data_IF_943813549652
#
_entry.id   IF_943813549652
#
_cell.length_a   1.000
_cell.length_b   1.000
_cell.length_c   1.000
_cell.angle_alpha   90.00
_cell.angle_beta   90.00
_cell.angle_gamma   90.00
#
_symmetry.space_group_name_H-M   'P 1'
#
loop_
_entity.id
_entity.type
_entity.pdbx_description
1 polymer ?
#
# COMPACT_ATOMS: atom_id res chain seq x y z
N UNK A 1 -5.73 3.16 -11.20
CA UNK A 1 -5.96 4.18 -9.86
C UNK A 1 -7.02 3.59 -9.66
N UNK A 2 -7.88 3.88 -7.90
CA UNK A 2 -9.30 4.18 -7.98
C UNK A 2 -9.67 5.16 -8.29
N UNK A 3 -10.83 5.62 -8.41
CA UNK A 3 -11.57 6.72 -9.24
C UNK A 3 -11.15 7.92 -8.39
N UNK A 4 -11.09 9.11 -8.44
CA UNK A 4 -10.97 10.21 -7.76
C UNK A 4 -10.87 11.61 -8.37
N UNK A 5 -11.06 12.21 -7.50
CA UNK A 5 -11.11 13.67 -8.04
C UNK A 5 -10.51 14.53 -6.93
N UNK A 6 -10.02 15.80 -7.29
CA UNK A 6 -9.42 16.63 -6.44
C UNK A 6 -10.50 18.00 -6.45
N UNK A 7 -10.66 18.24 -5.25
CA UNK A 7 -12.01 19.47 -4.70
C UNK A 7 -11.72 20.96 -5.02
N UNK A 8 -12.41 21.81 -5.85
CA UNK A 8 -12.94 22.91 -5.83
C UNK A 8 -14.05 23.19 -5.56
N UNK A 9 -14.94 22.64 -5.27
CA UNK A 9 -16.04 23.32 -4.10
C UNK A 9 -16.83 21.73 -4.14
N UNK A 10 -18.00 21.61 -3.14
CA UNK A 10 -18.68 20.92 -2.70
C UNK A 10 -20.08 20.48 -4.06
N UNK A 11 -19.82 21.06 -4.75
CA UNK A 11 -20.93 20.72 -5.89
C UNK A 11 -20.24 19.89 -6.35
N UNK A 12 -18.68 19.96 -6.75
CA UNK A 12 -18.03 18.76 -7.37
C UNK A 12 -17.95 18.08 -6.91
N UNK A 13 -17.74 17.53 -5.42
CA UNK A 13 -18.24 16.35 -4.70
C UNK A 13 -19.20 15.66 -4.51
N UNK A 14 -20.51 16.52 -4.52
CA UNK A 14 -21.75 15.45 -4.96
C UNK A 14 -21.51 14.93 -5.94
N UNK A 15 -21.75 15.59 -7.14
CA UNK A 15 -21.40 15.42 -8.56
C UNK A 15 -20.06 13.58 -8.68
N UNK A 16 -19.57 13.36 -7.69
CA UNK A 16 -18.30 12.58 -8.13
C UNK A 16 -18.81 11.83 -6.80
N UNK A 17 -19.63 12.06 -5.98
CA UNK A 17 -20.51 10.97 -5.23
C UNK A 17 -21.63 10.17 -5.44
N UNK A 18 -21.77 11.47 -6.41
CA UNK A 18 -23.15 10.29 -7.50
C UNK A 18 -23.04 9.23 -8.44
N UNK A 19 -21.27 10.20 -9.08
CA UNK A 19 -20.93 9.08 -9.90
C UNK A 19 -20.35 7.88 -9.34
N UNK A 20 -19.73 7.52 -8.15
CA UNK A 20 -18.90 6.36 -7.80
C UNK A 20 -19.80 5.73 -6.48
N UNK A 21 -20.55 6.54 -6.09
CA UNK A 21 -21.82 5.73 -4.68
C UNK A 21 -20.59 6.13 -3.24
N UNK A 22 -20.82 6.00 -2.08
CA UNK A 22 -20.41 5.42 -0.95
C UNK A 22 -19.82 3.89 -0.99
N UNK A 23 -19.17 3.76 0.26
CA UNK A 23 -18.26 5.08 0.73
C UNK A 23 -17.00 5.49 0.10
N UNK A 24 -16.49 6.53 0.31
CA UNK A 24 -15.58 7.37 -0.64
C UNK A 24 -14.21 7.80 0.78
N UNK A 25 -13.09 7.78 0.03
CA UNK A 25 -12.02 8.34 1.05
C UNK A 25 -11.66 9.49 1.08
N UNK A 26 -11.60 10.43 1.92
CA UNK A 26 -11.04 11.71 1.98
C UNK A 26 -9.55 11.93 2.44
N UNK A 27 -8.80 12.37 1.54
CA UNK A 27 -7.42 12.80 1.39
C UNK A 27 -6.61 13.94 1.71
N UNK A 28 -6.67 14.69 2.74
CA UNK A 28 -5.94 15.70 2.67
C UNK A 28 -4.49 15.62 1.71
N UNK A 29 -4.20 16.53 0.75
CA UNK A 29 -2.97 16.18 0.05
C UNK A 29 -1.76 16.86 0.83
N UNK A 30 -0.47 16.36 0.72
CA UNK A 30 1.09 17.20 1.42
C UNK A 30 0.89 16.55 2.30
N UNK A 31 0.07 15.71 3.37
CA UNK A 31 -0.09 15.48 4.63
C UNK A 31 0.68 14.03 4.96
N UNK A 32 1.29 14.40 6.02
CA UNK A 32 2.35 12.71 6.30
C UNK A 32 1.89 11.85 6.92
N UNK A 33 1.44 10.72 6.78
CA UNK A 33 1.34 9.42 7.93
C UNK A 33 -0.13 9.36 7.78
N UNK A 34 -0.66 9.77 6.99
CA UNK A 34 -2.68 9.89 6.62
C UNK A 34 -3.01 10.33 7.40
N UNK A 35 -2.48 11.68 8.11
CA UNK A 35 -3.32 12.53 9.12
C UNK A 35 -4.66 12.95 8.38
N UNK A 36 -5.58 13.14 9.21
CA UNK A 36 -7.32 13.22 9.05
C UNK A 36 -7.53 12.41 7.57
N UNK A 37 -6.82 11.53 6.80
CA UNK A 37 -7.66 10.54 5.99
C UNK A 37 -8.64 9.61 6.71
N UNK A 38 -9.73 9.72 6.05
CA UNK A 38 -11.03 9.10 5.97
C UNK A 38 -11.80 8.04 5.87
N UNK A 39 -12.57 6.78 5.92
CA UNK A 39 -13.56 6.68 5.02
C UNK A 39 -15.32 7.34 5.62
N UNK A 40 -15.78 7.34 4.56
CA UNK A 40 -17.09 8.35 4.25
C UNK A 40 -17.93 7.14 3.88
N UNK A 41 -18.79 7.01 4.73
CA UNK A 41 -20.62 6.10 4.16
C UNK A 41 -21.27 6.90 3.87
N UNK A 42 -20.99 7.81 3.98
CA UNK A 42 -22.75 8.52 3.79
C UNK A 42 -21.76 10.05 3.76
N UNK A 43 -23.36 11.08 3.58
CA UNK A 43 -22.89 12.39 3.07
C UNK A 43 -22.81 13.53 4.04
N UNK A 44 -23.23 13.04 5.55
CA UNK A 44 -22.64 13.60 6.88
C UNK A 44 -21.06 13.41 7.24
N UNK A 45 -21.15 12.38 7.15
CA UNK A 45 -19.88 11.74 7.62
C UNK A 45 -18.51 12.78 6.45
N UNK A 46 -18.96 12.82 5.27
CA UNK A 46 -17.93 13.30 4.22
C UNK A 46 -18.24 15.14 4.36
N UNK A 47 -18.82 15.57 4.61
CA UNK A 47 -18.98 17.10 4.92
C UNK A 47 -18.04 17.43 6.69
N UNK A 48 -18.50 16.33 6.98
CA UNK A 48 -17.69 16.31 9.09
C UNK A 48 -15.94 16.25 8.64
N UNK A 49 -15.69 15.06 7.04
CA UNK A 49 -14.00 14.74 7.74
C UNK A 49 -13.73 16.01 6.27
N UNK A 50 -14.68 16.42 5.55
CA UNK A 50 -14.00 17.34 4.60
C UNK A 50 -13.22 18.56 5.52
N UNK A 51 -14.59 19.07 6.56
CA UNK A 51 -14.20 20.21 6.99
C UNK A 51 -12.51 20.19 7.94
N UNK A 52 -12.62 19.19 9.12
CA UNK A 52 -11.34 18.10 9.10
C UNK A 52 -9.86 18.65 8.30
N UNK A 53 -10.03 17.98 7.04
CA UNK A 53 -9.05 17.63 5.77
C UNK A 53 -8.57 19.22 5.33
N UNK A 54 -9.44 20.12 5.41
CA UNK A 54 -9.21 21.37 5.35
C UNK A 54 -8.50 22.32 5.92
N UNK A 55 -8.63 21.79 7.23
CA UNK A 55 -8.12 22.52 8.40
C UNK A 55 -6.35 22.47 8.57
N UNK A 56 -6.58 21.17 8.16
CA UNK A 56 -4.82 20.36 8.60
C UNK A 56 -3.82 20.68 6.84
N UNK A 57 -5.16 20.89 5.92
CA UNK A 57 -4.20 21.35 4.29
C UNK A 57 -4.95 23.01 4.02
N UNK A 58 -4.94 23.35 4.59
CA UNK A 58 -5.24 24.98 4.19
C UNK A 58 -4.11 25.54 3.27
N UNK A 59 -3.25 25.32 1.94
CA UNK A 59 -2.38 25.58 0.99
C UNK A 59 -2.64 24.07 0.00
N UNK A 60 -3.11 22.84 0.12
CA UNK A 60 -3.52 22.25 -0.50
C UNK A 60 -4.65 21.54 -1.14
N UNK A 61 -5.27 20.85 -2.35
CA UNK A 61 -6.48 20.47 -2.54
C UNK A 61 -6.62 19.54 -1.35
N UNK A 62 -7.83 19.09 -1.35
CA UNK A 62 -8.19 17.69 -0.74
C UNK A 62 -8.87 16.61 -1.39
N UNK A 63 -7.96 15.56 -2.07
CA UNK A 63 -8.72 14.64 -2.98
C UNK A 63 -9.76 13.91 -2.12
N UNK A 64 -10.76 13.33 -3.14
CA UNK A 64 -11.94 12.01 -3.00
C UNK A 64 -11.65 11.13 -3.19
N UNK A 65 -11.70 10.01 -2.84
CA UNK A 65 -11.52 8.85 -4.15
C UNK A 65 -12.48 7.51 -3.55
N UNK A 66 -12.70 7.21 -4.37
CA UNK A 66 -13.43 5.62 -4.43
C UNK A 66 -13.19 4.89 -3.42
N UNK A 67 -13.44 4.30 -2.30
CA UNK A 67 -13.27 3.51 -1.72
C UNK A 67 -13.81 1.84 -2.09
N UNK A 68 -12.62 1.16 -2.54
CA UNK A 68 -13.30 -0.23 -2.79
C UNK A 68 -13.18 -1.60 -1.71
N UNK A 69 -14.83 -1.35 -1.25
CA UNK A 69 -14.88 -2.30 -0.06
C UNK A 69 -14.52 -4.40 -0.67
N UNK A 70 -13.77 -4.83 0.28
CA UNK A 70 -13.63 -6.43 -0.06
C UNK A 70 -12.23 -6.39 -0.31
N UNK A 71 -12.03 -5.47 -1.32
CA UNK A 71 -10.48 -5.48 -1.67
C UNK A 71 -9.41 -6.29 -0.96
N UNK A 72 -8.56 -7.27 -1.66
CA UNK A 72 -7.38 -7.74 -0.84
C UNK A 72 -6.28 -6.29 -0.76
N UNK A 73 -5.67 -6.28 -0.25
CA UNK A 73 -4.64 -5.20 -0.14
C UNK A 73 -3.75 -6.14 -0.77
N UNK A 74 -2.15 -6.26 -1.52
CA UNK A 74 -1.10 -6.83 -1.73
C UNK A 74 -0.04 -5.76 -2.10
N UNK A 75 1.03 -6.07 -1.26
CA UNK A 75 2.48 -5.55 -1.22
C UNK A 75 3.26 -6.25 -2.27
N UNK A 76 3.96 -5.41 -3.12
CA UNK A 76 5.08 -5.71 -4.22
C UNK A 76 6.62 -5.34 -3.54
N UNK A 77 7.59 -5.96 -2.48
CA UNK A 77 9.10 -5.47 -2.07
C UNK A 77 9.30 -6.06 -3.08
N UNK A 78 10.29 -4.98 -4.17
CA UNK A 78 11.17 -5.15 -4.66
C UNK A 78 12.82 -4.51 -5.08
N UNK A 79 13.47 -4.77 -5.65
CA UNK A 79 14.91 -4.39 -5.75
C UNK A 79 15.09 -4.14 -7.45
N UNK A 80 14.92 -2.80 -8.30
CA UNK A 80 15.31 -3.02 -9.13
C UNK A 80 16.78 -2.28 -9.87
N UNK A 81 17.28 -2.26 -11.10
CA UNK A 81 18.40 -2.01 -11.21
C UNK A 81 17.92 -1.00 -13.30
N UNK A 82 17.86 0.20 -12.31
CA UNK A 82 17.92 0.89 -14.24
C UNK A 82 16.45 0.77 -15.23
N UNK A 83 15.76 -0.12 -14.06
CA UNK A 83 13.91 0.10 -14.21
C UNK A 83 14.02 -1.67 -14.50
N UNK A 84 14.92 -2.48 -14.72
CA UNK A 84 14.99 -4.09 -14.34
C UNK A 84 14.95 -4.50 -13.03
N UNK A 85 13.47 -5.34 -12.68
CA UNK A 85 13.10 -6.06 -11.14
C UNK A 85 14.27 -7.05 -11.36
N UNK A 86 15.27 -6.76 -10.57
CA UNK A 86 16.62 -7.62 -10.36
C UNK A 86 16.15 -9.35 -9.42
N UNK A 87 15.01 -9.01 -8.33
CA UNK A 87 14.38 -9.51 -7.04
C UNK A 87 13.02 -8.77 -6.62
N UNK A 88 11.68 -9.73 -6.48
CA UNK A 88 10.42 -8.97 -5.71
C UNK A 88 10.03 -10.18 -4.98
N UNK A 89 9.66 -9.93 -3.93
CA UNK A 89 8.10 -10.51 -2.98
C UNK A 89 7.02 -9.87 -3.09
N UNK A 90 6.15 -10.81 -3.49
CA UNK A 90 4.25 -10.19 -3.37
C UNK A 90 3.84 -10.88 -2.29
N UNK A 91 3.26 -10.03 -1.34
CA UNK A 91 2.30 -10.35 -0.25
C UNK A 91 1.52 -10.29 -0.56
N UNK A 92 0.28 -11.19 0.73
CA UNK A 92 -1.18 -10.20 0.78
C UNK A 92 -1.10 -10.13 2.54
N UNK A 93 -2.03 -8.87 2.52
CA UNK A 93 -2.58 -8.62 3.66
C UNK A 93 -4.38 -9.31 4.22
N UNK A 94 -3.82 -10.45 5.25
CA UNK A 94 -5.04 -11.09 5.72
C UNK A 94 -6.21 -10.31 5.90
N UNK A 95 -6.20 -9.09 6.18
CA UNK A 95 -7.47 -8.88 6.37
C UNK A 95 -7.69 -7.45 4.98
N UNK A 96 -8.90 -7.13 4.89
CA UNK A 96 -9.47 -6.42 3.64
C UNK A 96 -8.79 -5.20 3.61
N UNK A 97 -8.37 -4.18 2.59
CA UNK A 97 -8.18 -2.90 2.23
C UNK A 97 -8.79 -2.25 3.31
N UNK A 98 -8.18 -0.75 3.73
CA UNK A 98 -8.42 -0.57 4.41
C UNK A 98 -7.77 -0.10 6.13
N UNK A 99 -6.83 -1.21 6.42
CA UNK A 99 -5.89 -1.33 7.86
C UNK A 99 -4.52 -0.83 7.17
N UNK A 100 -3.75 -0.15 7.51
CA UNK A 100 -2.52 0.37 7.13
C UNK A 100 -1.54 -0.61 7.38
N UNK A 101 -0.44 -0.84 6.09
CA UNK A 101 0.27 -2.14 6.09
C UNK A 101 1.37 -2.56 7.43
N UNK A 102 1.42 -1.29 8.05
CA UNK A 102 2.15 -1.41 9.60
C UNK A 102 1.54 -2.05 10.43
N UNK A 103 -0.01 -2.24 10.90
CA UNK A 103 -0.94 -3.04 11.49
C UNK A 103 -0.82 -3.90 10.99
N UNK A 104 -1.71 -4.65 9.71
CA UNK A 104 -2.38 -5.65 9.00
C UNK A 104 -1.30 -6.60 9.22
N UNK A 105 -1.49 -7.99 9.69
CA UNK A 105 -1.43 -9.17 9.53
C UNK A 105 -0.88 -9.41 7.67
N UNK A 106 0.58 -9.78 7.81
CA UNK A 106 0.56 -9.71 5.63
C UNK A 106 1.35 -11.58 6.03
N UNK A 107 0.67 -12.30 4.85
CA UNK A 107 1.25 -13.48 4.73
C UNK A 107 1.93 -13.18 3.32
N UNK A 108 3.37 -14.11 3.36
CA UNK A 108 4.07 -14.50 1.96
C UNK A 108 4.66 -15.85 1.83
N UNK A 109 4.90 -16.64 0.57
CA UNK A 109 3.98 -15.89 -0.59
C UNK A 109 2.56 -15.60 -0.57
N UNK A 110 1.62 -15.17 -1.28
CA UNK A 110 -0.22 -14.53 -1.33
C UNK A 110 -0.57 -16.09 -1.19
N UNK A 111 -1.49 -16.81 -0.77
CA UNK A 111 -2.47 -17.72 -0.39
C UNK A 111 -3.81 -17.71 -1.37
N UNK A 112 -4.30 -16.61 -0.95
CA UNK A 112 -5.23 -16.17 -1.71
C UNK A 112 -5.79 -15.45 -3.13
N UNK A 113 -4.81 -15.07 -3.71
CA UNK A 113 -5.05 -14.43 -4.78
C UNK A 113 -4.46 -15.63 -6.03
N UNK A 114 -5.42 -14.86 -7.36
CA UNK A 114 -5.71 -16.00 -8.47
C UNK A 114 -4.04 -15.63 -9.02
N UNK A 115 -4.06 -16.93 -9.83
CA UNK A 115 -2.20 -16.61 -10.61
C UNK A 115 -2.46 -15.52 -11.59
N UNK A 116 -3.33 -15.22 -12.19
CA UNK A 116 -3.75 -14.06 -13.09
C UNK A 116 -3.62 -12.35 -12.04
N UNK A 117 -3.68 -12.59 -10.94
CA UNK A 117 -3.85 -11.47 -10.27
C UNK A 117 -2.45 -11.24 -10.52
N UNK A 118 -1.28 -11.98 -9.81
CA UNK A 118 0.19 -12.26 -9.39
C UNK A 118 0.58 -11.74 -10.60
N UNK A 119 0.28 -12.49 -11.92
CA UNK A 119 1.20 -12.36 -12.98
C UNK A 119 0.24 -10.81 -13.73
N UNK A 120 -0.22 -10.09 -13.38
CA UNK A 120 -0.70 -8.49 -13.83
C UNK A 120 -0.53 -7.61 -12.87
N UNK A 121 -0.32 -7.78 -11.38
CA UNK A 121 0.68 -7.43 -10.43
C UNK A 121 2.54 -7.11 -11.20
N UNK A 122 2.68 -8.16 -11.46
CA UNK A 122 4.07 -8.31 -11.54
C UNK A 122 3.97 -7.45 -12.84
N UNK A 123 2.93 -7.41 -14.25
CA UNK A 123 3.53 -7.05 -15.14
C UNK A 123 3.41 -5.37 -15.25
N UNK A 124 2.59 -5.01 -14.08
CA UNK A 124 2.44 -3.39 -13.91
C UNK A 124 3.59 -3.09 -13.21
N UNK A 125 4.07 -3.67 -12.19
CA UNK A 125 5.29 -3.33 -11.27
C UNK A 125 6.40 -2.74 -11.81
N UNK A 126 6.91 -3.66 -13.19
CA UNK A 126 7.94 -3.94 -14.35
C UNK A 126 7.77 -2.72 -15.56
N UNK A 127 6.61 -2.29 -15.34
CA UNK A 127 6.02 -0.70 -16.53
C UNK A 127 6.33 0.24 -15.44
N UNK A 128 5.87 0.33 -14.56
CA UNK A 128 6.22 1.43 -13.09
C UNK A 128 7.77 1.26 -13.27
N UNK A 129 8.25 0.14 -12.85
CA UNK A 129 9.77 0.47 -12.75
C UNK A 129 10.74 1.08 -13.61
N UNK A 130 10.52 0.80 -15.04
CA UNK A 130 10.98 1.24 -16.00
C UNK A 130 10.55 2.29 -16.52
N UNK A 131 9.34 2.84 -16.48
CA UNK A 131 8.92 4.37 -16.12
C UNK A 131 9.17 5.35 -15.57
N UNK A 132 9.91 4.76 -14.28
CA UNK A 132 10.79 5.75 -13.59
C UNK A 132 12.06 5.35 -13.49
N UNK A 133 12.37 4.49 -14.45
CA UNK A 133 14.06 3.82 -13.97
C UNK A 133 14.46 4.06 -12.76
N UNK A 134 14.23 2.93 -12.37
CA UNK A 134 14.17 2.61 -10.76
C UNK A 134 15.52 2.06 -10.32
N UNK A 135 16.51 2.36 -9.56
CA UNK A 135 17.69 1.91 -9.25
C UNK A 135 17.68 1.90 -7.75
N UNK A 136 17.44 0.85 -7.47
CA UNK A 136 17.23 0.56 -5.75
C UNK A 136 16.22 -0.23 -5.16
N UNK A 137 15.80 -0.10 -4.09
CA UNK A 137 14.49 -0.60 -3.21
C UNK A 137 13.29 0.23 -3.82
N UNK A 138 12.56 -0.57 -3.97
CA UNK A 138 11.26 0.40 -3.82
C UNK A 138 10.19 -0.39 -3.51
N UNK A 139 8.40 -0.18 -3.31
CA UNK A 139 7.55 -0.95 -2.72
C UNK A 139 6.12 -0.43 -3.47
N UNK A 140 5.22 -1.36 -3.84
CA UNK A 140 4.03 -0.73 -4.40
C UNK A 140 3.19 -1.43 -3.55
N UNK A 141 1.60 -0.87 -3.37
CA UNK A 141 0.73 -1.03 -2.67
C UNK A 141 -0.36 -1.44 -4.19
N UNK A 142 -1.08 -2.50 -4.10
CA UNK A 142 -2.44 -2.52 -4.64
C UNK A 142 -2.98 -2.81 -3.87
N UNK A 143 -4.39 -2.62 -4.71
CA UNK A 143 -5.88 -3.31 -4.14
C UNK A 143 -6.03 -4.62 -5.37
N UNK A 144 -6.86 -5.37 -5.17
CA UNK A 144 -7.49 -6.41 -5.90
C UNK A 144 -8.83 -7.42 -5.70
N UNK A 145 -9.36 -6.56 -6.31
CA UNK A 145 -10.86 -7.66 -6.70
C UNK A 145 -10.83 -8.30 -7.38
N UNK A 146 -10.25 -9.45 -6.79
CA UNK A 146 -10.50 -10.56 -7.88
C UNK A 146 -9.21 -10.17 -8.93
N UNK A 147 -9.48 -10.47 -10.22
CA UNK A 147 -8.54 -9.87 -11.37
C UNK A 147 -8.40 -8.46 -11.57
N UNK A 148 -9.30 -7.66 -10.78
CA UNK A 148 -9.29 -5.83 -11.25
C UNK A 148 -8.35 -5.45 -10.02
N UNK A 149 -7.62 -4.86 -10.44
CA UNK A 149 -6.19 -4.09 -9.92
C UNK A 149 -5.82 -2.64 -10.00
N UNK A 150 -5.99 -2.28 -8.63
CA UNK A 150 -5.67 -0.83 -8.70
C UNK A 150 -4.23 -0.63 -7.92
N UNK A 151 -3.36 0.32 -8.53
CA UNK A 151 -1.91 0.70 -7.95
C UNK A 151 -2.89 1.88 -6.60
N UNK A 152 -2.04 1.88 -5.41
CA UNK A 152 -2.68 2.75 -4.39
C UNK A 152 -1.39 3.38 -4.52
N UNK A 153 0.37 3.05 -4.42
CA UNK A 153 1.30 4.35 -4.47
C UNK A 153 1.86 3.20 -4.90
N UNK A 154 3.06 3.81 -5.43
CA UNK A 154 4.58 3.51 -5.35
C UNK A 154 5.73 4.29 -4.83
N UNK A 155 6.32 3.43 -3.76
CA UNK A 155 7.35 4.41 -2.69
C UNK A 155 8.63 3.73 -3.16
N UNK A 156 9.30 5.20 -3.50
CA UNK A 156 10.92 4.54 -3.35
C UNK A 156 11.91 4.09 -2.86
N UNK A 157 10.98 3.69 -1.95
CA UNK A 157 12.43 3.54 -0.62
C UNK A 157 12.07 1.68 -0.34
N UNK A 158 12.88 1.00 0.86
CA UNK A 158 12.45 0.15 1.48
C UNK A 158 11.59 0.08 2.49
N UNK A 159 10.64 -0.40 2.14
CA UNK A 159 9.58 -0.62 3.76
C UNK A 159 9.38 -1.43 4.53
N UNK A 160 8.49 -1.76 5.71
CA UNK A 160 8.72 -2.18 6.56
C UNK A 160 8.77 -3.96 6.71
N UNK A 161 8.10 -4.14 5.85
CA UNK A 161 8.21 -5.85 5.15
C UNK A 161 9.54 -6.10 4.96
N UNK A 162 10.63 -5.30 3.97
CA UNK A 162 11.69 -5.73 3.39
C UNK A 162 12.76 -6.95 4.15
N UNK A 163 12.43 -6.99 5.64
CA UNK A 163 13.13 -7.79 6.69
C UNK A 163 12.69 -8.69 6.05
N UNK A 164 11.14 -8.78 6.58
CA UNK A 164 10.13 -9.85 6.43
C UNK A 164 10.68 -11.00 5.24
N UNK A 165 10.41 -10.05 4.11
CA UNK A 165 10.34 -11.30 3.09
C UNK A 165 11.69 -11.47 2.64
N UNK A 166 12.59 -10.89 3.20
CA UNK A 166 14.11 -11.18 3.06
C UNK A 166 14.27 -12.59 3.64
N UNK A 167 13.88 -12.17 5.15
CA UNK A 167 14.21 -13.81 5.77
C UNK A 167 12.96 -15.02 5.47
N UNK A 168 11.87 -14.85 4.54
CA UNK A 168 11.15 -16.22 4.21
C UNK A 168 11.73 -16.41 3.30
N UNK A 169 12.34 -15.70 2.26
CA UNK A 169 13.21 -16.22 0.91
C UNK A 169 14.26 -16.31 0.79
N UNK A 170 14.95 -16.50 2.15
CA UNK A 170 16.06 -16.46 2.20
C UNK A 170 17.30 -15.71 0.98
N UNK A 171 16.41 -14.68 0.72
CA UNK A 171 17.66 -13.48 0.12
C UNK A 171 17.65 -12.18 0.87
N UNK A 172 18.95 -11.50 0.68
CA UNK A 172 18.79 -10.74 1.54
C UNK A 172 18.39 -9.66 0.61
N UNK A 173 17.56 -8.87 0.56
CA UNK A 173 17.03 -7.52 -0.31
C UNK A 173 17.60 -6.93 0.23
N UNK A 174 18.07 -6.24 0.98
CA UNK A 174 18.89 -5.09 1.37
C UNK A 174 20.35 -4.85 0.95
N UNK A 175 20.69 -6.24 1.42
CA UNK A 175 22.15 -6.40 1.10
C UNK A 175 22.19 -5.99 -0.55
N UNK A 176 21.03 -6.78 -1.42
CA UNK A 176 20.94 -6.93 -2.75
C UNK A 176 20.71 -4.93 -3.18
N UNK A 177 19.74 -4.55 -2.82
CA UNK A 177 19.26 -2.59 -3.09
C UNK A 177 20.33 -2.04 -2.74
N UNK A 178 21.29 -2.40 -1.42
CA UNK A 178 22.85 -1.72 -1.10
C UNK A 178 23.55 -1.53 -2.18
N UNK A 179 24.05 -3.30 -2.85
CA UNK A 179 24.64 -3.37 -4.06
C UNK A 179 24.20 -2.41 -5.54
N UNK A 180 23.39 -2.70 -5.35
CA UNK A 180 22.60 -1.93 -6.68
C UNK A 180 22.46 -0.22 -6.65
N UNK A 181 22.47 0.29 -5.35
CA UNK A 181 22.40 1.73 -4.92
C UNK A 181 24.17 2.57 -5.06
N UNK A 182 25.31 1.30 -5.04
CA UNK A 182 26.45 1.52 -5.02
C UNK A 182 26.92 1.44 -6.24
N UNK A 183 26.29 0.84 -7.09
CA UNK A 183 27.10 0.41 -8.84
C UNK A 183 27.42 -0.97 -8.77
N UNK A 184 27.57 -1.39 -7.62
CA UNK A 184 28.25 -3.26 -7.32
C UNK A 184 27.80 -4.39 -8.16
N UNK A 185 28.35 -4.82 -8.97
CA UNK A 185 27.95 -5.98 -9.36
C UNK A 185 26.46 -6.72 -9.12
N UNK A 186 25.74 -7.22 -9.14
CA UNK A 186 24.67 -7.86 -8.56
C UNK A 186 24.38 -9.02 -9.57
N UNK A 187 24.27 -10.55 -9.14
CA UNK A 187 23.56 -11.13 -9.09
C UNK A 187 21.75 -11.62 -9.41
N UNK A 188 20.71 -11.95 -10.02
CA UNK A 188 19.59 -12.08 -9.98
C UNK A 188 19.40 -13.79 -9.47
N UNK A 189 18.84 -13.21 -8.36
CA UNK A 189 18.42 -14.51 -7.30
C UNK A 189 17.52 -15.45 -8.62
N UNK A 190 18.25 -16.94 -8.20
CA UNK A 190 17.07 -17.69 -9.34
C UNK A 190 15.93 -18.10 -8.50
N UNK A 191 16.04 -18.16 -6.66
CA UNK A 191 14.70 -19.05 -6.28
C UNK A 191 13.31 -18.16 -6.35
N UNK A 192 12.93 -18.91 -6.92
CA UNK A 192 10.81 -19.38 -7.53
C UNK A 192 10.33 -18.64 -6.24
N UNK A 193 9.18 -17.98 -6.46
CA UNK A 193 8.45 -18.01 -4.98
C UNK A 193 7.31 -19.39 -4.99
N UNK A 194 7.58 -20.05 -6.05
CA UNK A 194 6.25 -21.45 -5.86
C UNK A 194 7.36 -22.70 -5.41
N UNK A 195 8.79 -22.44 -5.19
CA UNK A 195 9.76 -23.59 -4.53
C UNK A 195 10.05 -22.91 -3.10
N UNK A 196 8.30 -22.20 -2.38
CA UNK A 196 8.99 -22.11 -0.94
C UNK A 196 7.46 -23.05 -0.69
N UNK A 197 8.30 -24.37 0.64
CA UNK A 197 6.95 -25.54 1.16
C UNK A 197 6.63 -24.81 2.47
N UNK A 198 6.57 -23.50 2.66
CA UNK A 198 5.95 -22.82 3.98
C UNK A 198 5.68 -21.50 3.44
N UNK A 199 4.49 -21.18 4.13
CA UNK A 199 4.26 -19.92 4.40
C UNK A 199 4.56 -18.74 5.33
N UNK A 200 5.36 -17.39 5.45
CA UNK A 200 5.75 -16.99 6.35
C UNK A 200 4.20 -15.72 6.54
N UNK A 201 4.56 -15.56 7.87
CA UNK A 201 3.58 -14.41 8.40
C UNK A 201 3.80 -13.49 9.25
N UNK A 202 3.70 -12.20 9.09
CA UNK A 202 3.94 -11.16 9.72
C UNK A 202 2.64 -10.55 10.72
N UNK A 203 2.76 -10.70 12.07
CA UNK A 203 1.84 -9.90 12.87
C UNK A 203 2.27 -9.07 13.35
N UNK A 204 1.60 -8.36 14.02
CA UNK A 204 1.85 -7.36 14.53
C UNK A 204 1.34 -7.19 16.01
N UNK A 205 2.44 -6.49 17.14
CA UNK A 205 1.66 -6.77 18.46
C UNK A 205 1.80 -4.95 19.00
N UNK A 206 0.53 -5.19 19.32
CA UNK A 206 -0.42 -3.74 19.99
C UNK A 206 0.13 -3.75 21.35
N UNK A 207 0.48 -2.28 21.71
CA UNK A 207 0.71 -2.41 23.52
C UNK A 207 -0.38 -1.70 23.80
N UNK A 208 -2.02 -1.75 23.60
CA UNK A 208 -3.06 -0.79 23.95
C UNK A 208 -2.96 -1.12 25.62
N UNK A 209 -2.53 -1.85 26.11
CA UNK A 209 -2.76 -1.92 28.06
C UNK A 209 -1.83 -1.18 28.41
N UNK A 210 -0.78 -0.36 27.80
CA UNK A 210 0.53 0.03 28.38
C UNK A 210 0.37 1.47 27.83
N UNK A 211 -0.42 1.94 26.20
CA UNK A 211 -0.51 3.11 26.02
C UNK A 211 -1.92 3.88 26.62
N UNK A 212 -2.00 4.60 27.17
CA UNK A 212 -3.74 5.29 28.26
C UNK A 212 -4.18 5.30 26.49
N UNK A 213 -5.19 6.01 26.32
CA UNK A 213 -6.02 6.33 24.75
C UNK A 213 -5.49 6.35 23.57
N UNK A 214 -4.60 4.97 23.57
CA UNK A 214 -4.51 4.66 22.25
C UNK A 214 -5.86 4.06 21.59
N UNK A 215 -6.08 4.17 20.25
CA UNK A 215 -7.54 3.31 19.55
C UNK A 215 -7.20 2.14 19.03
N UNK A 216 -7.82 1.37 19.58
CA UNK A 216 -7.83 -0.32 19.44
C UNK A 216 -8.73 -0.58 18.30
N UNK A 217 -9.20 0.49 17.41
CA UNK A 217 -9.50 0.21 15.90
C UNK A 217 -8.61 0.40 15.24
N UNK A 218 -8.09 -0.30 14.21
CA UNK A 218 -7.10 -0.49 13.30
C UNK A 218 -7.97 0.23 12.06
N UNK A 219 -7.35 0.93 11.28
CA UNK A 219 -7.86 1.98 10.14
C UNK A 219 -6.89 2.84 9.09
N UNK A 220 -6.94 3.32 8.12
CA UNK A 220 -6.13 3.83 7.05
C UNK A 220 -5.27 4.80 7.35
N UNK A 221 -5.39 5.37 8.84
CA UNK A 221 -4.12 5.85 9.54
C UNK A 221 -2.90 5.11 9.55
N UNK A 222 -1.84 5.90 9.87
CA UNK A 222 -0.51 5.46 9.85
C UNK A 222 -0.31 5.47 10.99
N UNK A 223 -0.81 6.30 12.18
CA UNK A 223 -0.62 6.42 13.61
C UNK A 223 -1.25 4.88 14.01
N UNK A 224 -0.25 4.05 14.21
CA UNK A 224 0.28 2.66 15.11
C UNK A 224 0.80 3.12 16.48
N UNK A 225 0.08 1.69 17.23
CA UNK A 225 1.10 1.37 18.22
C UNK A 225 1.81 -0.14 18.27
N UNK A 226 1.54 -0.64 16.51
CA UNK A 226 1.89 -1.85 16.15
C UNK A 226 3.76 -2.25 16.05
N UNK A 227 3.88 -3.34 16.48
CA UNK A 227 5.71 -3.66 16.71
C UNK A 227 5.24 -4.97 15.81
#
# INVERSE_FOLDING_TARGET
QPRWRELTSMDDINEFVDEVGFPVLVRPSYVLSGAAMNVCSNQEELERFLKLAANVSKKHPVVVSQFIEHAKEVEMDAVAQNGEIIAYAISEHIEFAGVHSGDATIQFPPQKLYVETVRRIKRISREIAKALNISGPFNIQYLARENDIKVIECNLRASRSFPFVSKVLKINFIELATKVMLGLPVEKPSKNLFELDYVGIKASQFSFNRLQKADPVLGVDMASTGE
#
